data_IF_135550458658
#
_entry.id   IF_135550458658
#
_cell.length_a   1.000
_cell.length_b   1.000
_cell.length_c   1.000
_cell.angle_alpha   90.00
_cell.angle_beta   90.00
_cell.angle_gamma   90.00
#
_symmetry.space_group_name_H-M   'P 1'
#
loop_
_entity.id
_entity.type
_entity.pdbx_description
1 polymer ?
#
# COMPACT_ATOMS: atom_id res chain seq x y z
N UNK A 1 20.64 15.73 5.56
CA UNK A 1 20.02 14.54 5.27
C UNK A 1 19.58 14.17 3.47
N UNK A 2 20.45 13.32 3.25
CA UNK A 2 20.56 12.79 1.32
C UNK A 2 19.09 13.21 1.20
N UNK A 3 19.18 14.20 0.38
CA UNK A 3 17.35 14.36 -0.57
C UNK A 3 17.11 13.06 -0.94
N UNK A 4 18.49 11.82 -1.62
CA UNK A 4 17.36 10.82 -1.81
C UNK A 4 16.61 9.93 -0.95
N UNK A 5 16.87 9.97 0.32
CA UNK A 5 16.05 9.83 1.32
C UNK A 5 14.57 9.93 1.44
N UNK A 6 14.36 11.45 1.27
CA UNK A 6 13.50 11.83 1.22
C UNK A 6 12.07 11.26 0.39
N UNK A 7 12.40 10.75 -0.91
CA UNK A 7 11.56 9.97 -1.72
C UNK A 7 10.66 8.53 -1.18
N UNK A 8 11.67 7.98 -0.52
CA UNK A 8 10.88 6.53 0.01
C UNK A 8 9.71 6.48 1.01
N UNK A 9 10.34 8.30 2.34
CA UNK A 9 9.16 8.33 3.14
C UNK A 9 8.27 8.85 2.43
N UNK A 10 8.06 9.67 1.78
CA UNK A 10 7.21 10.50 0.51
C UNK A 10 6.13 9.31 0.23
N UNK A 11 7.23 8.15 -0.83
CA UNK A 11 6.63 6.96 -1.32
C UNK A 11 5.47 6.05 -0.42
N UNK A 12 6.13 6.08 0.82
CA UNK A 12 5.62 5.53 1.86
C UNK A 12 4.49 5.48 2.53
N UNK A 13 4.47 7.55 2.82
CA UNK A 13 3.25 8.13 3.17
C UNK A 13 2.26 8.24 2.29
N UNK A 14 2.26 8.19 1.16
CA UNK A 14 1.09 8.84 0.34
C UNK A 14 0.64 7.13 0.05
N UNK A 15 1.21 5.93 0.16
CA UNK A 15 0.73 4.56 -0.03
C UNK A 15 0.20 4.21 1.20
N UNK A 16 0.63 4.93 2.35
CA UNK A 16 -0.24 4.71 3.76
C UNK A 16 -1.45 5.72 3.71
N UNK A 17 -1.66 6.81 3.34
CA UNK A 17 -2.76 7.43 3.13
C UNK A 17 -3.45 6.74 2.69
N UNK A 18 -3.45 6.51 1.22
CA UNK A 18 -4.29 6.03 0.48
C UNK A 18 -5.15 4.40 0.84
N UNK A 19 -4.12 3.43 1.68
CA UNK A 19 -4.77 2.79 2.18
C UNK A 19 -5.78 3.10 3.45
N UNK A 20 -5.47 3.79 4.19
CA UNK A 20 -5.88 4.44 5.69
C UNK A 20 -7.28 5.04 4.78
N UNK A 21 -7.63 5.77 3.73
CA UNK A 21 -8.62 6.11 3.21
C UNK A 21 -9.12 5.36 2.57
N UNK A 22 -9.24 4.09 1.76
CA UNK A 22 -9.90 3.12 1.39
C UNK A 22 -10.19 2.10 2.20
N UNK A 23 -9.26 1.75 3.53
CA UNK A 23 -10.07 1.21 4.66
C UNK A 23 -11.08 2.09 4.98
N UNK A 24 -11.23 2.61 5.20
CA UNK A 24 -12.43 3.76 5.59
C UNK A 24 -13.54 3.91 5.02
N UNK A 25 -13.37 3.78 3.68
CA UNK A 25 -14.58 3.38 2.98
C UNK A 25 -14.96 2.29 3.05
N UNK A 26 -13.98 0.54 2.78
CA UNK A 26 -14.66 -0.27 3.04
C UNK A 26 -15.36 -0.64 4.12
N UNK A 27 -14.61 0.03 4.96
CA UNK A 27 -15.35 -0.02 6.52
C UNK A 27 -16.36 0.31 6.91
N UNK A 28 -16.79 1.25 6.42
CA UNK A 28 -18.39 2.30 6.12
C UNK A 28 -19.43 1.36 5.16
N UNK A 29 -18.61 1.40 4.19
CA UNK A 29 -19.84 0.52 3.24
C UNK A 29 -20.34 -0.62 3.30
N UNK A 30 -19.17 -1.77 3.88
CA UNK A 30 -19.68 -3.02 3.88
C UNK A 30 -20.39 -3.28 5.12
N UNK A 31 -20.05 -2.36 6.44
CA UNK A 31 -19.69 -3.10 8.02
C UNK A 31 -18.81 -3.70 8.46
N UNK A 32 -18.54 -3.08 10.13
CA UNK A 32 -16.78 -3.37 10.46
C UNK A 32 -17.43 -5.47 11.03
N UNK A 33 -19.14 -5.97 11.20
CA UNK A 33 -19.21 -7.08 11.48
C UNK A 33 -19.74 -8.09 10.30
N UNK A 34 -19.10 -7.85 9.21
CA UNK A 34 -20.06 -8.14 8.05
C UNK A 34 -18.45 -9.36 7.42
N UNK A 35 -18.66 -10.46 7.13
CA UNK A 35 -17.54 -11.57 6.55
C UNK A 35 -16.91 -11.35 5.40
N UNK A 36 -17.58 -10.21 4.64
CA UNK A 36 -16.46 -9.56 3.62
C UNK A 36 -15.59 -8.66 4.29
N UNK A 37 -15.81 -7.84 5.00
CA UNK A 37 -14.97 -6.64 6.16
C UNK A 37 -13.76 -7.89 6.68
N UNK A 38 -14.33 -8.87 6.76
CA UNK A 38 -13.37 -9.61 8.00
C UNK A 38 -12.21 -10.51 7.03
N UNK A 39 -12.59 -10.67 5.52
CA UNK A 39 -11.92 -11.04 4.78
C UNK A 39 -10.98 -10.10 4.21
N UNK A 40 -11.57 -8.86 4.25
CA UNK A 40 -10.57 -7.82 3.83
C UNK A 40 -9.54 -7.56 4.60
N UNK A 41 -9.23 -7.84 6.06
CA UNK A 41 -8.45 -7.49 7.01
C UNK A 41 -7.29 -7.82 6.52
N UNK A 42 -7.16 -8.87 6.12
CA UNK A 42 -5.97 -9.44 5.51
C UNK A 42 -5.37 -9.08 4.65
N UNK A 43 -6.05 -8.94 3.18
CA UNK A 43 -5.25 -7.73 2.11
C UNK A 43 -4.73 -6.41 2.82
N UNK A 44 -5.64 -5.74 3.46
CA UNK A 44 -4.73 -4.38 4.48
C UNK A 44 -3.70 -4.48 5.12
N UNK A 45 -3.82 -6.08 5.94
CA UNK A 45 -2.37 -6.15 6.77
C UNK A 45 -1.52 -6.04 5.59
N UNK A 46 -1.42 -7.32 4.65
CA UNK A 46 -0.54 -7.68 3.97
C UNK A 46 -0.27 -6.42 3.11
N UNK A 47 -1.00 -5.66 3.25
CA UNK A 47 -0.56 -4.25 2.13
C UNK A 47 0.49 -3.25 3.02
N UNK A 48 -0.13 -3.36 4.60
CA UNK A 48 0.63 -2.21 5.39
C UNK A 48 2.02 -3.05 5.69
N UNK A 49 2.19 -4.18 5.44
CA UNK A 49 3.76 -5.06 5.85
C UNK A 49 4.05 -4.69 4.87
N UNK A 50 3.98 -4.82 3.59
CA UNK A 50 4.66 -4.74 2.44
C UNK A 50 5.20 -3.50 2.29
N UNK A 51 4.22 -2.23 2.35
CA UNK A 51 4.52 -1.06 2.62
C UNK A 51 5.78 -0.82 3.62
N UNK A 52 5.92 -1.14 4.43
CA UNK A 52 6.83 -1.31 5.32
C UNK A 52 8.85 -1.87 5.02
N UNK A 53 8.35 -3.36 4.61
CA UNK A 53 9.13 -3.70 3.93
C UNK A 53 10.55 -3.50 2.99
N UNK A 54 9.30 -3.00 1.60
CA UNK A 54 9.97 -1.81 1.21
C UNK A 54 10.19 -0.83 1.43
N UNK A 55 9.99 0.03 2.43
CA UNK A 55 10.46 1.05 2.89
C UNK A 55 12.09 0.74 3.24
N UNK A 56 11.97 0.00 4.05
CA UNK A 56 13.74 -0.32 4.76
C UNK A 56 14.17 -1.19 3.62
N UNK A 57 13.78 -1.88 3.01
CA UNK A 57 14.49 -2.37 2.29
C UNK A 57 15.24 -0.92 0.72
N UNK A 58 14.29 -0.07 0.34
CA UNK A 58 15.45 0.81 -0.10
C UNK A 58 15.93 1.82 0.68
N UNK A 59 15.67 1.94 1.77
CA UNK A 59 16.04 2.79 2.29
C UNK A 59 17.71 2.19 2.70
N UNK A 60 18.03 0.85 2.75
CA UNK A 60 19.28 -0.25 2.78
C UNK A 60 19.31 0.04 1.62
N UNK A 61 19.06 0.31 0.48
CA UNK A 61 19.74 -0.31 -0.95
C UNK A 61 20.38 1.29 -1.19
N UNK A 62 19.87 2.20 -0.96
CA UNK A 62 20.34 4.23 -0.69
C UNK A 62 21.29 4.29 0.15
N UNK A 63 21.53 3.14 1.25
CA UNK A 63 22.38 3.68 2.04
C UNK A 63 23.65 2.78 1.57
N UNK A 64 23.53 1.78 0.90
CA UNK A 64 24.75 0.72 0.35
C UNK A 64 25.36 0.88 -0.75
N UNK A 65 24.06 1.48 -1.60
CA UNK A 65 24.72 1.40 -2.92
C UNK A 65 24.53 3.04 -3.72
N UNK A 66 25.84 3.29 -4.28
CA UNK A 66 25.61 4.66 -5.20
C UNK A 66 24.16 4.57 -6.26
N UNK A 67 23.31 4.62 -6.06
CA UNK A 67 22.27 4.81 -7.35
C UNK A 67 22.31 5.81 -8.54
N UNK A 68 22.28 5.89 -9.58
CA UNK A 68 22.44 6.64 -10.35
C UNK A 68 20.78 7.54 -10.32
N UNK A 69 20.69 8.42 -10.90
CA UNK A 69 19.35 9.07 -11.21
C UNK A 69 18.34 8.44 -12.00
N UNK A 70 18.85 7.87 -12.79
CA UNK A 70 18.00 7.16 -14.15
C UNK A 70 17.56 5.86 -13.08
N UNK A 71 18.00 5.06 -11.70
CA UNK A 71 17.06 4.41 -11.54
C UNK A 71 16.04 4.71 -10.58
N UNK A 72 16.26 6.06 -9.98
CA UNK A 72 15.29 6.47 -8.58
C UNK A 72 13.79 6.34 -9.04
N UNK A 73 13.45 6.74 -10.38
CA UNK A 73 12.18 6.12 -11.03
C UNK A 73 11.52 5.05 -9.80
N UNK A 74 12.57 4.15 -10.70
CA UNK A 74 11.96 2.80 -9.98
C UNK A 74 11.64 2.51 -8.69
N UNK A 75 12.15 3.29 -7.73
CA UNK A 75 11.80 2.71 -6.41
C UNK A 75 10.45 3.08 -6.05
N UNK A 76 9.52 4.26 -6.91
CA UNK A 76 8.44 3.82 -6.80
C UNK A 76 7.73 2.86 -7.31
N UNK A 77 7.90 2.02 -8.37
CA UNK A 77 6.97 0.68 -8.94
C UNK A 77 6.92 -0.05 -7.52
N UNK A 78 7.48 -0.63 -6.56
CA UNK A 78 6.81 -1.71 -5.80
C UNK A 78 5.92 -0.93 -4.68
N UNK A 79 5.79 0.64 -4.66
CA UNK A 79 4.64 0.83 -4.27
C UNK A 79 3.81 0.87 -5.19
N UNK A 80 3.86 1.40 -5.98
CA UNK A 80 2.54 1.37 -7.14
C UNK A 80 1.78 0.10 -6.96
N UNK A 81 2.88 -1.13 -7.02
CA UNK A 81 2.37 -3.14 -6.86
C UNK A 81 1.64 -2.97 -5.49
N UNK A 82 2.07 -2.42 -4.57
CA UNK A 82 1.22 -2.30 -3.39
C UNK A 82 -0.42 -2.02 -3.52
N UNK A 83 -0.23 -0.77 -3.65
CA UNK A 83 -1.29 0.32 -4.19
C UNK A 83 -2.51 -1.09 -5.50
N UNK A 84 -2.05 -1.09 -6.22
CA UNK A 84 -2.49 -2.12 -7.56
C UNK A 84 -3.39 -3.42 -6.54
N UNK A 85 -2.44 -4.05 -5.97
CA UNK A 85 -2.82 -5.18 -5.41
C UNK A 85 -3.68 -4.65 -4.22
N UNK A 86 -3.87 -3.54 -3.54
CA UNK A 86 -4.84 -3.21 -2.21
C UNK A 86 -6.17 -2.75 -2.93
N UNK A 87 -6.16 -1.91 -4.15
CA UNK A 87 -7.32 -1.46 -4.74
C UNK A 87 -7.97 -2.55 -5.55
N UNK A 88 -7.38 -3.54 -5.62
CA UNK A 88 -8.00 -4.63 -6.46
C UNK A 88 -8.50 -5.76 -5.40
N UNK A 89 -8.27 -5.80 -4.01
CA UNK A 89 -8.55 -6.36 -3.50
C UNK A 89 -9.86 -5.33 -2.51
N UNK A 90 -10.14 -4.04 -2.18
CA UNK A 90 -11.35 -2.98 -2.15
C UNK A 90 -12.48 -3.01 -2.90
N UNK A 91 -11.68 -3.35 -4.42
CA UNK A 91 -12.99 -3.40 -5.21
C UNK A 91 -13.94 -4.54 -5.39
N UNK A 92 -12.71 -6.01 -5.21
CA UNK A 92 -13.19 -7.09 -5.22
C UNK A 92 -14.38 -7.22 -3.82
N UNK A 93 -14.14 -6.78 -2.63
CA UNK A 93 -14.32 -6.60 -1.70
C UNK A 93 -16.12 -5.63 -1.55
N UNK A 94 -15.96 -4.82 -2.23
CA UNK A 94 -17.16 -3.86 -2.34
C UNK A 94 -17.76 -4.59 -3.54
N UNK A 95 -17.20 -4.97 -3.95
CA UNK A 95 -18.73 -6.16 -5.56
C UNK A 95 -19.08 -6.86 -4.54
N UNK A 96 -18.57 -8.07 -3.90
CA UNK A 96 -19.01 -9.14 -3.39
C UNK A 96 -20.28 -9.19 -2.52
N UNK A 97 -19.58 -7.72 -1.17
CA UNK A 97 -21.15 -7.22 -0.13
C UNK A 97 -22.36 -6.11 -1.14
N UNK A 98 -22.17 -5.80 -2.56
CA UNK A 98 -23.29 -5.70 -3.22
C UNK A 98 -24.02 -6.76 -3.90
N UNK A 99 -23.39 -7.97 -4.32
CA UNK A 99 -23.78 -8.90 -4.72
C UNK A 99 -24.32 -9.96 -3.63
N UNK A 100 -23.88 -10.11 -2.68
CA UNK A 100 -24.43 -10.72 -1.30
C UNK A 100 -25.72 -10.52 -0.86
N UNK A 101 -26.41 -8.79 -1.22
CA UNK A 101 -27.60 -8.04 -0.78
C UNK A 101 -28.12 -8.39 -1.47
#
# INVERSE_FOLDING_TARGET
>A
MNPMLMNPLILWFVTYIVIAIFHKIVKNKVGVSSEDYTYFKLPHFISLLLNSIVSVAIIFIILNASLSPKYETYLAVPYFGIMAYYFTSVFRTLKDAREGN
#
